data_IF_122370419385
#
_entry.id   IF_122370419385
#
_cell.length_a   1.000
_cell.length_b   1.000
_cell.length_c   1.000
_cell.angle_alpha   90.00
_cell.angle_beta   90.00
_cell.angle_gamma   90.00
#
_symmetry.space_group_name_H-M   'P 1'
#
loop_
_entity.id
_entity.type
_entity.pdbx_description
1 polymer ?
#
# COMPACT_ATOMS: atom_id res chain seq x y z
N UNK A 1 -2.36 -4.59 -33.39
CA UNK A 1 -3.27 -4.09 -32.54
C UNK A 1 -3.86 -5.64 -32.12
N UNK A 2 -3.00 -5.97 -30.69
CA UNK A 2 -3.25 -6.78 -29.66
C UNK A 2 -4.51 -7.18 -29.28
N UNK A 3 -5.25 -7.62 -29.97
CA UNK A 3 -6.91 -8.44 -29.49
C UNK A 3 -6.83 -8.60 -27.52
N UNK A 4 -7.46 -7.50 -27.30
CA UNK A 4 -8.32 -7.99 -25.44
C UNK A 4 -9.05 -8.77 -25.61
N UNK A 5 -8.60 -9.91 -24.84
CA UNK A 5 -10.12 -11.22 -24.58
C UNK A 5 -10.73 -10.47 -23.61
N UNK A 6 -12.18 -10.07 -23.85
CA UNK A 6 -12.92 -9.73 -22.53
C UNK A 6 -13.80 -10.97 -22.65
N UNK A 7 -13.54 -11.36 -21.16
CA UNK A 7 -14.08 -12.69 -20.62
C UNK A 7 -15.40 -11.96 -20.12
N UNK A 8 -16.57 -11.65 -20.39
CA UNK A 8 -18.00 -11.36 -19.82
C UNK A 8 -18.79 -12.62 -19.31
N UNK A 9 -18.03 -12.59 -17.82
CA UNK A 9 -19.36 -13.25 -16.47
C UNK A 9 -20.62 -12.66 -16.55
N UNK A 10 -21.36 -12.81 -17.36
CA UNK A 10 -22.74 -12.75 -17.11
C UNK A 10 -23.42 -12.70 -16.18
N UNK A 11 -24.77 -12.35 -15.17
CA UNK A 11 -25.11 -12.01 -13.97
C UNK A 11 -25.88 -13.35 -13.33
N UNK A 12 -26.08 -13.06 -12.06
CA UNK A 12 -26.87 -13.77 -11.19
C UNK A 12 -27.23 -12.19 -10.14
N UNK A 13 -28.39 -11.99 -10.38
CA UNK A 13 -29.31 -11.30 -9.77
C UNK A 13 -29.69 -11.31 -8.56
N UNK A 14 -29.01 -10.32 -7.09
CA UNK A 14 -29.52 -10.56 -5.64
C UNK A 14 -28.64 -9.98 -4.97
N UNK A 15 -29.17 -8.76 -4.37
CA UNK A 15 -27.91 -8.14 -3.71
C UNK A 15 -26.82 -7.51 -4.30
N UNK A 16 -26.60 -5.80 -4.10
CA UNK A 16 -26.13 -5.44 -5.19
C UNK A 16 -24.65 -5.72 -4.04
N UNK A 17 -23.64 -6.31 -4.76
CA UNK A 17 -22.84 -6.28 -4.43
C UNK A 17 -21.73 -5.07 -6.02
N UNK A 18 -21.23 -4.38 -5.19
CA UNK A 18 -20.69 -3.47 -6.78
C UNK A 18 -19.76 -4.61 -7.44
N UNK A 19 -19.96 -4.40 -8.94
CA UNK A 19 -19.64 -4.98 -9.62
C UNK A 19 -18.04 -5.03 -9.79
N UNK A 20 -17.73 -6.09 -9.53
CA UNK A 20 -16.39 -5.94 -9.60
C UNK A 20 -15.86 -6.61 -11.02
N UNK A 21 -15.04 -5.85 -11.45
CA UNK A 21 -13.94 -5.70 -12.95
C UNK A 21 -12.58 -6.54 -12.61
N UNK A 22 -12.37 -7.38 -13.81
CA UNK A 22 -11.05 -7.85 -13.54
C UNK A 22 -10.29 -7.57 -14.99
N UNK A 23 -8.89 -7.38 -14.82
CA UNK A 23 -8.68 -7.33 -16.33
C UNK A 23 -6.70 -7.85 -15.87
N UNK A 24 -6.19 -8.53 -16.55
CA UNK A 24 -5.31 -8.76 -16.93
C UNK A 24 -4.32 -7.74 -17.51
N UNK A 25 -3.41 -7.31 -16.02
CA UNK A 25 -2.73 -6.06 -16.40
C UNK A 25 -1.07 -6.52 -16.84
N UNK A 26 -0.57 -7.64 -16.23
CA UNK A 26 0.86 -8.01 -16.66
C UNK A 26 0.90 -9.22 -16.80
N UNK A 27 1.87 -10.09 -17.90
CA UNK A 27 2.53 -11.18 -17.71
C UNK A 27 3.71 -11.05 -17.47
N UNK A 28 4.01 -12.31 -16.78
CA UNK A 28 5.30 -12.33 -16.51
C UNK A 28 5.91 -14.04 -16.60
N UNK A 29 7.31 -14.46 -16.44
CA UNK A 29 7.49 -15.76 -16.45
C UNK A 29 6.90 -16.85 -15.69
N UNK A 30 6.72 -16.09 -14.30
CA UNK A 30 6.02 -16.75 -13.26
C UNK A 30 4.51 -17.18 -13.02
N UNK A 31 3.78 -16.04 -13.19
CA UNK A 31 2.61 -16.03 -13.32
C UNK A 31 2.07 -14.51 -14.05
N UNK A 32 0.51 -14.91 -14.43
CA UNK A 32 -0.19 -13.96 -14.87
C UNK A 32 -0.80 -12.75 -13.66
N UNK A 33 -0.84 -11.51 -13.72
CA UNK A 33 -1.01 -10.74 -12.32
C UNK A 33 -2.47 -9.81 -13.10
N UNK A 34 -3.53 -9.80 -12.30
CA UNK A 34 -4.82 -9.63 -12.72
C UNK A 34 -4.90 -8.24 -11.28
N UNK A 35 -5.72 -7.12 -11.72
CA UNK A 35 -6.38 -6.30 -10.87
C UNK A 35 -7.96 -6.09 -10.93
N UNK A 36 -8.51 -5.85 -10.08
CA UNK A 36 -10.06 -5.45 -9.50
C UNK A 36 -10.00 -4.52 -9.45
N UNK A 37 -11.69 -3.55 -10.26
CA UNK A 37 -12.20 -2.36 -9.73
C UNK A 37 -13.04 -2.49 -9.26
N UNK A 38 -13.51 -1.63 -8.16
CA UNK A 38 -15.03 -1.77 -7.58
C UNK A 38 -15.43 0.15 -7.73
N UNK A 39 -16.22 0.11 -8.17
CA UNK A 39 -16.55 1.29 -8.52
C UNK A 39 -17.71 2.16 -7.63
N UNK A 40 -17.51 3.41 -7.36
CA UNK A 40 -18.36 3.95 -6.27
C UNK A 40 -19.72 3.40 -6.08
N UNK A 41 -19.95 3.28 -5.38
CA UNK A 41 -21.54 3.13 -4.76
C UNK A 41 -22.25 4.23 -5.55
N UNK A 42 -23.35 3.66 -6.50
CA UNK A 42 -24.79 4.07 -6.94
C UNK A 42 -24.99 5.28 -6.43
N UNK A 43 -24.83 6.57 -6.68
CA UNK A 43 -25.60 7.93 -5.83
C UNK A 43 -24.73 8.17 -4.69
N UNK A 44 -23.44 7.48 -4.56
CA UNK A 44 -22.17 8.36 -3.65
C UNK A 44 -21.87 9.24 -4.16
N UNK A 45 -21.35 10.24 -3.43
CA UNK A 45 -20.83 11.32 -3.64
C UNK A 45 -19.19 11.34 -4.25
N UNK A 46 -19.15 11.20 -5.39
CA UNK A 46 -17.55 10.78 -6.01
C UNK A 46 -16.66 11.97 -6.41
N UNK A 47 -17.34 13.56 -5.18
CA UNK A 47 -16.40 14.59 -5.57
C UNK A 47 -16.46 15.42 -3.74
N UNK A 48 -15.61 15.91 -3.23
CA UNK A 48 -15.77 16.67 -1.99
C UNK A 48 -14.48 18.14 -1.82
N UNK A 49 -15.16 19.16 -1.86
CA UNK A 49 -15.25 20.58 -1.97
C UNK A 49 -14.72 21.30 -3.70
N UNK A 50 -15.83 20.22 -4.35
CA UNK A 50 -15.63 21.05 -6.09
C UNK A 50 -14.49 20.28 -6.58
N UNK A 51 -13.67 18.94 -5.94
CA UNK A 51 -12.96 18.09 -6.50
C UNK A 51 -12.85 16.87 -6.70
N UNK A 52 -12.67 16.14 -7.66
CA UNK A 52 -12.79 14.69 -7.74
C UNK A 52 -11.91 13.91 -6.69
N UNK A 53 -12.60 12.75 -5.92
CA UNK A 53 -12.35 11.87 -5.33
C UNK A 53 -11.15 11.09 -5.78
N UNK A 54 -10.31 10.82 -5.45
CA UNK A 54 -8.92 9.83 -5.56
C UNK A 54 -9.74 8.31 -5.80
N UNK A 55 -8.56 7.39 -6.69
CA UNK A 55 -9.01 6.22 -7.09
C UNK A 55 -7.96 5.69 -5.76
N UNK A 56 -8.18 4.96 -5.20
CA UNK A 56 -7.25 4.40 -4.24
C UNK A 56 -7.05 2.71 -4.96
N UNK A 57 -5.28 3.02 -5.02
CA UNK A 57 -4.85 1.64 -5.47
C UNK A 57 -4.01 0.85 -4.11
N UNK A 58 -4.68 -0.15 -3.58
CA UNK A 58 -4.50 -0.96 -2.63
C UNK A 58 -3.89 -2.24 -3.18
N UNK A 59 -2.79 -2.34 -1.99
CA UNK A 59 -1.67 -3.53 -2.23
C UNK A 59 -1.94 -4.36 -1.12
N UNK A 60 -2.12 -5.80 -1.31
CA UNK A 60 -2.38 -6.86 -0.01
C UNK A 60 -1.14 -6.85 0.65
N UNK A 61 -1.31 -7.57 2.15
CA UNK A 61 -0.54 -7.83 2.48
C UNK A 61 0.21 -8.85 2.40
N UNK A 62 0.49 -9.91 3.21
CA UNK A 62 0.64 -11.66 3.17
C UNK A 62 2.38 -11.71 3.31
N UNK A 63 3.28 -10.60 3.67
CA UNK A 63 4.69 -10.71 3.85
C UNK A 63 5.55 -11.25 2.49
N UNK A 64 5.09 -11.27 1.69
CA UNK A 64 5.61 -11.43 0.11
C UNK A 64 5.66 -12.88 0.26
N UNK A 65 5.08 -13.87 0.52
CA UNK A 65 4.67 -15.12 0.71
C UNK A 65 3.15 -15.65 0.05
N UNK A 66 1.97 -15.01 0.80
CA UNK A 66 0.64 -15.46 0.28
C UNK A 66 0.15 -14.01 0.33
N UNK A 67 -1.15 -13.94 0.32
CA UNK A 67 -2.43 -13.05 0.07
C UNK A 67 -3.09 -13.32 -1.17
N UNK A 68 -3.93 -12.44 -1.58
CA UNK A 68 -4.79 -12.13 -3.03
C UNK A 68 -5.60 -11.07 -2.75
N UNK A 69 -5.06 -10.68 -4.07
CA UNK A 69 -5.65 -8.54 -4.30
C UNK A 69 -7.82 -8.88 -3.43
N UNK A 70 -8.35 -9.86 -3.59
CA UNK A 70 -9.35 -10.25 -3.42
C UNK A 70 -10.11 -10.90 -2.04
N UNK A 71 -9.19 -10.67 -1.20
CA UNK A 71 -9.00 -10.88 0.87
C UNK A 71 -10.66 -10.42 1.20
N UNK A 72 -11.43 -11.45 1.22
CA UNK A 72 -12.97 -11.16 1.65
C UNK A 72 -13.11 -9.61 3.15
N UNK A 73 -11.59 -9.79 3.92
CA UNK A 73 -11.09 -9.03 5.01
C UNK A 73 -10.86 -7.69 4.59
N UNK A 74 -10.31 -7.42 2.94
CA UNK A 74 -10.05 -6.08 2.39
C UNK A 74 -11.36 -5.54 1.64
N UNK A 75 -12.37 -6.50 1.24
CA UNK A 75 -13.60 -6.20 0.42
C UNK A 75 -14.49 -5.54 1.75
N UNK A 76 -14.19 -5.73 3.11
CA UNK A 76 -15.76 -4.46 3.74
C UNK A 76 -14.89 -3.38 3.77
N UNK A 77 -13.18 -3.01 3.59
CA UNK A 77 -13.10 -1.41 3.64
C UNK A 77 -13.12 -1.07 2.33
N UNK A 78 -13.45 -1.57 1.15
CA UNK A 78 -13.30 -1.55 -0.06
C UNK A 78 -14.57 -0.98 -0.61
N UNK A 79 -15.86 -1.69 -0.19
CA UNK A 79 -16.78 -1.51 0.11
C UNK A 79 -17.31 -0.08 0.53
N UNK A 80 -16.15 -0.07 1.92
CA UNK A 80 -16.98 1.75 2.52
C UNK A 80 -15.94 2.28 2.03
N UNK A 81 -14.91 2.41 1.23
CA UNK A 81 -14.79 3.29 0.68
C UNK A 81 -15.32 3.62 -0.94
N UNK A 82 -16.17 2.70 -1.67
CA UNK A 82 -17.00 2.63 -2.32
C UNK A 82 -18.77 3.27 -2.09
N UNK A 83 -18.86 3.18 -0.76
CA UNK A 83 -20.28 3.96 -0.42
C UNK A 83 -19.80 5.53 -0.13
N UNK A 84 -18.60 5.97 0.06
CA UNK A 84 -18.11 6.99 0.39
C UNK A 84 -17.67 7.36 -0.79
N UNK A 85 -17.93 7.17 -2.22
CA UNK A 85 -17.49 7.60 -3.24
C UNK A 85 -15.96 7.59 -3.91
N UNK A 86 -15.33 6.75 -3.30
CA UNK A 86 -13.90 6.28 -3.73
C UNK A 86 -14.23 5.27 -4.84
N UNK A 87 -13.28 5.20 -5.94
CA UNK A 87 -12.52 4.17 -6.82
C UNK A 87 -12.14 3.35 -5.82
N UNK A 88 -11.88 1.58 -6.26
CA UNK A 88 -11.01 1.12 -5.55
C UNK A 88 -10.51 0.34 -6.41
N UNK A 89 -8.94 0.34 -7.24
CA UNK A 89 -8.32 -1.09 -7.83
C UNK A 89 -7.49 -1.53 -6.86
N UNK A 90 -7.60 -2.67 -6.68
CA UNK A 90 -6.49 -3.57 -5.86
C UNK A 90 -6.00 -4.77 -7.04
N UNK A 91 -4.59 -4.90 -6.41
CA UNK A 91 -3.47 -5.48 -7.74
C UNK A 91 -3.01 -7.25 -7.41
N UNK A 92 -3.03 -8.04 -7.92
CA UNK A 92 -1.84 -9.07 -7.55
C UNK A 92 -0.54 -8.17 -7.75
N UNK A 93 0.45 -8.69 -6.86
CA UNK A 93 1.80 -8.73 -7.42
C UNK A 93 2.84 -10.14 -7.36
N UNK A 94 3.93 -9.98 -7.72
CA UNK A 94 4.50 -10.90 -7.76
C UNK A 94 5.45 -11.26 -5.98
N UNK A 95 5.04 -12.53 -5.45
CA UNK A 95 5.32 -13.08 -3.98
C UNK A 95 6.60 -13.26 -3.97
N UNK A 96 7.64 -12.50 -4.29
CA UNK A 96 9.18 -12.65 -4.03
C UNK A 96 9.92 -13.31 -3.32
N UNK A 97 8.97 -14.09 -2.14
CA UNK A 97 9.45 -14.56 -0.77
C UNK A 97 9.00 -16.07 -0.59
N UNK A 98 8.00 -16.36 -1.77
CA UNK A 98 7.23 -17.49 -1.76
C UNK A 98 8.28 -18.76 -1.96
N UNK A 99 8.38 -19.71 -1.53
CA UNK A 99 9.40 -21.21 -1.03
C UNK A 99 11.17 -20.79 -1.07
N UNK A 100 10.97 -19.13 -0.60
CA UNK A 100 12.74 -18.97 0.01
C UNK A 100 12.58 -19.49 1.42
N UNK A 101 13.48 -19.89 1.76
CA UNK A 101 14.09 -20.26 2.68
C UNK A 101 15.41 -19.49 4.08
N UNK A 102 14.49 -18.80 4.66
CA UNK A 102 15.66 -18.11 5.33
C UNK A 102 16.89 -19.20 6.66
N UNK A 103 17.92 -18.66 5.75
CA UNK A 103 19.39 -19.16 6.08
C UNK A 103 19.69 -18.76 7.73
N UNK A 104 20.54 -20.14 8.40
CA UNK A 104 20.82 -19.57 9.91
C UNK A 104 22.23 -18.74 10.01
N UNK A 105 22.25 -18.08 10.94
CA UNK A 105 22.95 -17.16 11.34
C UNK A 105 23.85 -15.94 10.31
N UNK A 106 24.42 -15.25 10.50
CA UNK A 106 24.88 -14.05 9.93
C UNK A 106 24.29 -13.91 8.38
N UNK A 107 25.48 -14.86 8.01
CA UNK A 107 25.02 -14.98 6.27
C UNK A 107 23.55 -15.52 5.61
N UNK A 108 22.95 -16.42 7.05
CA UNK A 108 21.50 -16.56 6.68
C UNK A 108 20.63 -15.06 6.51
N UNK A 109 21.00 -14.16 7.75
CA UNK A 109 20.18 -12.97 7.45
C UNK A 109 20.48 -11.96 6.82
N UNK A 110 21.66 -11.59 5.91
CA UNK A 110 22.01 -11.09 5.22
C UNK A 110 21.25 -10.88 3.44
N UNK A 111 21.36 -12.60 2.95
CA UNK A 111 20.65 -12.98 2.51
C UNK A 111 19.68 -13.24 2.17
N UNK A 112 19.07 -13.07 3.46
CA UNK A 112 17.06 -12.77 3.67
C UNK A 112 17.07 -11.41 3.38
N UNK A 113 17.72 -10.51 4.09
CA UNK A 113 18.18 -8.90 3.82
C UNK A 113 17.80 -8.83 2.29
N UNK A 114 18.79 -9.18 1.30
CA UNK A 114 19.03 -8.85 -0.13
C UNK A 114 17.35 -9.55 -0.42
N UNK A 115 17.06 -10.76 -0.68
CA UNK A 115 15.86 -11.76 -0.71
C UNK A 115 14.35 -10.32 -0.38
N UNK A 116 14.43 -9.73 0.60
CA UNK A 116 13.50 -9.10 0.99
C UNK A 116 13.37 -7.41 0.14
N UNK A 117 14.76 -7.29 -0.81
CA UNK A 117 14.51 -5.84 -0.94
C UNK A 117 14.38 -6.42 -2.66
N UNK A 118 14.60 -7.81 -2.63
CA UNK A 118 14.09 -8.16 -4.23
C UNK A 118 12.96 -8.02 -4.36
N UNK A 119 12.49 -9.10 -3.23
CA UNK A 119 10.85 -8.96 -3.32
C UNK A 119 10.22 -7.66 -3.53
N UNK A 120 10.52 -6.71 -2.20
CA UNK A 120 10.07 -4.97 -2.30
C UNK A 120 9.75 -4.63 -3.90
N UNK A 121 11.43 -4.58 -4.53
CA UNK A 121 11.30 -4.60 -5.55
C UNK A 121 10.55 -4.55 -6.86
N UNK A 122 10.22 -6.01 -6.94
CA UNK A 122 9.03 -7.29 -7.70
C UNK A 122 7.74 -6.04 -7.55
N UNK A 123 7.12 -6.27 -6.12
CA UNK A 123 6.03 -5.38 -5.95
C UNK A 123 6.05 -4.15 -6.72
N UNK A 124 7.03 -3.26 -6.26
CA UNK A 124 7.11 -1.99 -6.50
C UNK A 124 6.93 -1.76 -8.47
N UNK A 125 8.03 -2.90 -9.04
CA UNK A 125 7.60 -3.14 -10.46
C UNK A 125 6.06 -3.56 -10.80
N UNK A 126 5.51 -4.47 -10.13
CA UNK A 126 4.35 -4.87 -10.83
C UNK A 126 2.98 -3.95 -10.50
N UNK A 127 3.42 -3.01 -9.60
CA UNK A 127 2.55 -1.63 -9.28
C UNK A 127 2.65 -0.77 -10.18
N UNK A 128 3.65 -0.43 -10.50
CA UNK A 128 4.28 0.96 -11.46
C UNK A 128 3.52 0.20 -12.89
N UNK A 129 3.70 -1.30 -12.89
CA UNK A 129 3.36 -1.74 -14.47
C UNK A 129 1.31 -2.05 -14.53
N UNK A 130 0.66 -2.24 -13.18
CA UNK A 130 -0.58 -1.67 -13.01
C UNK A 130 -0.77 -0.58 -13.25
N UNK A 131 -0.34 0.35 -12.48
CA UNK A 131 -0.13 1.80 -13.39
C UNK A 131 -0.62 2.08 -14.38
N UNK A 132 0.86 1.99 -15.28
CA UNK A 132 0.88 2.11 -16.95
C UNK A 132 -0.49 1.52 -17.37
N UNK A 133 -0.85 -0.12 -16.74
CA UNK A 133 -2.01 -0.22 -17.77
C UNK A 133 -3.21 0.34 -17.42
N UNK A 134 -3.47 0.98 -16.22
CA UNK A 134 -4.57 2.29 -15.83
C UNK A 134 -4.36 3.36 -16.71
N UNK A 135 -3.28 3.84 -16.82
CA UNK A 135 -3.03 4.99 -17.71
C UNK A 135 -3.06 4.87 -19.42
N UNK A 136 -3.08 3.40 -19.89
CA UNK A 136 -3.37 3.43 -20.73
C UNK A 136 -4.52 2.81 -21.57
N UNK A 137 -5.24 2.90 -20.68
CA UNK A 137 -6.74 2.47 -20.67
C UNK A 137 -7.92 3.31 -19.81
N UNK A 138 -7.39 4.60 -20.03
CA UNK A 138 -7.71 5.42 -18.44
C UNK A 138 -9.26 6.03 -18.75
N UNK A 139 -9.25 6.10 -20.50
CA UNK A 139 -10.33 6.79 -21.08
C UNK A 139 -11.27 5.12 -20.65
N UNK A 140 -11.44 4.14 -21.05
CA UNK A 140 -12.06 2.67 -21.11
C UNK A 140 -12.39 2.43 -19.95
N UNK A 141 -11.38 2.61 -18.45
CA UNK A 141 -11.93 2.26 -17.31
C UNK A 141 -12.42 3.70 -16.36
N UNK A 142 -12.04 4.68 -17.09
CA UNK A 142 -13.01 6.07 -16.30
C UNK A 142 -12.00 6.55 -15.16
N UNK A 143 -10.62 5.94 -14.98
CA UNK A 143 -9.58 6.15 -14.07
C UNK A 143 -8.65 7.76 -14.84
N UNK A 144 -8.39 8.19 -13.76
CA UNK A 144 -7.91 9.53 -13.77
C UNK A 144 -6.40 8.73 -12.90
N UNK A 145 -5.20 8.63 -13.87
CA UNK A 145 -4.02 8.37 -13.38
C UNK A 145 -3.50 9.44 -12.43
N UNK A 146 -3.96 10.58 -12.79
CA UNK A 146 -3.15 11.78 -12.18
C UNK A 146 -3.58 11.68 -10.75
N UNK A 147 -4.84 10.98 -10.71
CA UNK A 147 -5.33 11.13 -9.42
C UNK A 147 -5.54 9.78 -8.81
N UNK A 148 -4.34 9.50 -8.20
CA UNK A 148 -4.12 7.86 -7.79
C UNK A 148 -3.64 8.36 -6.28
N UNK A 149 -4.06 7.42 -4.96
CA UNK A 149 -3.79 7.24 -3.86
C UNK A 149 -3.32 5.66 -3.68
N UNK A 150 -2.01 5.56 -3.39
CA UNK A 150 -1.60 4.09 -3.34
C UNK A 150 -1.88 3.63 -1.90
N UNK A 151 -2.77 2.70 -1.48
CA UNK A 151 -2.32 2.34 -0.09
C UNK A 151 -2.46 0.68 0.05
N UNK A 152 -1.99 0.39 1.24
CA UNK A 152 -1.33 -1.09 1.71
C UNK A 152 -1.79 -1.25 2.69
N UNK A 153 -1.32 -2.74 2.84
CA UNK A 153 -1.22 -3.55 4.26
C UNK A 153 0.45 -4.51 4.37
N UNK A 154 0.71 -3.94 5.53
CA UNK A 154 2.11 -4.96 6.02
C UNK A 154 2.82 -4.79 4.41
N UNK A 155 3.41 -6.13 3.85
CA UNK A 155 4.51 -6.13 2.45
C UNK A 155 3.71 -5.48 1.50
N UNK A 156 2.30 -4.95 1.47
CA UNK A 156 1.55 -4.37 0.20
C UNK A 156 2.24 -2.17 0.81
N UNK A 157 2.18 -2.66 2.63
CA UNK A 157 2.47 -0.92 2.84
C UNK A 157 3.74 -0.74 1.80
N UNK A 158 4.69 -1.63 2.51
CA UNK A 158 6.42 -1.58 2.51
C UNK A 158 6.46 -1.44 0.86
N UNK A 159 5.28 -1.90 -0.29
CA UNK A 159 5.69 -1.76 -1.62
C UNK A 159 5.28 -0.43 -1.81
N UNK A 160 4.26 0.42 -1.20
CA UNK A 160 3.38 1.43 -1.33
C UNK A 160 4.40 2.81 -1.01
N UNK A 161 5.11 2.34 0.48
CA UNK A 161 6.41 3.19 0.36
C UNK A 161 7.24 3.37 -0.02
N UNK A 162 7.81 2.13 -0.68
CA UNK A 162 8.99 1.87 -1.12
C UNK A 162 8.95 2.61 -3.02
N UNK A 163 7.39 2.27 -3.17
CA UNK A 163 7.09 3.14 -4.53
C UNK A 163 7.49 4.93 -4.60
N UNK A 164 7.02 5.36 -3.73
CA UNK A 164 6.66 6.93 -3.86
C UNK A 164 8.18 7.19 -3.21
N UNK A 165 9.19 6.38 -2.28
CA UNK A 165 10.08 6.67 -2.63
C UNK A 165 10.96 6.66 -3.69
N UNK A 166 10.78 5.58 -4.59
CA UNK A 166 11.40 5.47 -5.91
C UNK A 166 11.15 6.40 -6.67
N UNK A 167 9.96 6.99 -6.84
CA UNK A 167 9.59 8.01 -7.88
C UNK A 167 9.97 9.55 -7.33
N UNK A 168 10.20 10.12 -5.69
CA UNK A 168 11.16 10.71 -5.50
C UNK A 168 12.90 10.84 -5.80
N UNK A 169 13.46 9.28 -6.10
CA UNK A 169 14.45 9.05 -6.35
C UNK A 169 15.04 8.76 -7.70
N UNK A 170 13.83 9.19 -8.65
CA UNK A 170 14.04 9.15 -10.12
C UNK A 170 14.05 8.21 -10.71
N UNK A 171 13.52 6.68 -10.10
CA UNK A 171 13.42 5.69 -10.22
C UNK A 171 12.03 5.51 -10.95
N UNK A 172 11.52 5.98 -11.61
CA UNK A 172 10.62 5.86 -12.60
C UNK A 172 9.82 5.00 -13.84
N UNK A 173 10.97 3.72 -13.78
CA UNK A 173 10.67 2.63 -15.05
C UNK A 173 8.96 1.93 -15.37
N UNK A 174 8.41 2.52 -16.27
CA UNK A 174 7.22 1.90 -16.63
C UNK A 174 5.97 2.95 -15.98
N UNK A 175 6.40 3.76 -15.24
CA UNK A 175 5.07 4.58 -14.67
C UNK A 175 5.23 5.94 -16.65
N UNK A 176 4.01 6.47 -15.94
CA UNK A 176 3.87 8.00 -17.28
C UNK A 176 4.64 8.77 -16.88
N UNK A 177 5.19 9.44 -17.96
CA UNK A 177 6.15 10.76 -17.95
C UNK A 177 5.27 11.78 -16.84
N UNK A 178 6.42 12.42 -15.39
CA UNK A 178 5.82 13.14 -14.46
C UNK A 178 4.94 12.39 -13.21
N UNK A 179 4.67 11.03 -13.49
CA UNK A 179 3.18 10.43 -12.46
C UNK A 179 4.04 10.80 -10.86
N UNK A 180 2.70 11.14 -10.54
CA UNK A 180 2.90 11.39 -8.96
C UNK A 180 1.72 10.64 -8.05
N UNK A 181 2.15 9.94 -7.30
CA UNK A 181 0.71 9.51 -6.38
C UNK A 181 0.38 11.30 -5.77
N UNK A 182 -1.33 10.69 -5.49
CA UNK A 182 -1.54 12.12 -4.73
C UNK A 182 -1.70 11.55 -3.22
N UNK A 183 -1.30 10.51 -3.03
CA UNK A 183 -0.74 10.35 -1.45
C UNK A 183 -0.46 8.61 -1.54
N UNK A 184 -0.68 8.48 -0.27
CA UNK A 184 -0.08 7.16 0.31
C UNK A 184 -0.61 6.57 1.75
N UNK A 185 -0.94 5.58 1.39
CA UNK A 185 -1.89 5.40 2.92
C UNK A 185 -1.04 3.77 3.30
N UNK A 186 -0.39 3.89 4.43
CA UNK A 186 0.13 3.02 4.93
C UNK A 186 0.48 2.60 6.37
N UNK A 187 -0.59 1.02 5.92
CA UNK A 187 -0.93 0.11 7.38
C UNK A 187 -0.34 -0.93 7.75
N UNK A 188 0.75 -0.46 8.59
CA UNK A 188 2.41 -1.11 8.97
C UNK A 188 3.20 -1.08 8.35
N UNK A 189 3.49 -0.54 7.41
CA UNK A 189 4.53 -0.06 6.55
C UNK A 189 5.63 0.12 6.72
N UNK A 190 7.00 -0.16 5.85
CA UNK A 190 8.28 0.67 6.12
C UNK A 190 8.85 0.51 4.92
N UNK A 191 10.30 0.91 4.48
CA UNK A 191 10.80 0.86 3.54
C UNK A 191 12.60 -0.30 4.08
N UNK A 192 12.47 -0.98 3.04
CA UNK A 192 13.54 -1.84 3.43
C UNK A 192 14.73 -1.40 2.55
N UNK A 193 16.08 -1.27 2.67
CA UNK A 193 17.17 -0.81 2.09
C UNK A 193 18.45 -2.02 2.56
N UNK A 194 19.44 -2.06 1.53
CA UNK A 194 20.46 -3.30 1.76
C UNK A 194 21.47 -1.46 1.65
N UNK A 195 21.28 -0.57 0.89
CA UNK A 195 22.12 0.76 0.89
C UNK A 195 22.69 1.74 1.94
N UNK A 196 21.75 1.53 3.44
CA UNK A 196 21.68 2.49 4.23
C UNK A 196 19.99 2.88 4.35
N UNK A 197 19.82 3.87 5.16
CA UNK A 197 18.75 4.51 5.59
C UNK A 197 18.22 5.20 4.15
N UNK A 198 16.66 5.42 4.02
CA UNK A 198 16.08 5.70 2.45
C UNK A 198 16.51 7.08 2.86
N UNK A 199 16.98 7.84 2.06
CA UNK A 199 17.28 9.33 2.36
C UNK A 199 16.18 10.00 1.21
N UNK A 200 15.62 10.68 2.06
CA UNK A 200 14.09 11.58 0.66
C UNK A 200 14.89 12.70 0.17
N UNK A 201 15.22 12.95 -1.35
CA UNK A 201 15.61 14.26 -1.91
C UNK A 201 14.46 15.29 -1.46
N UNK A 202 13.39 14.85 -1.45
CA UNK A 202 12.24 16.24 -1.44
C UNK A 202 11.48 15.70 -0.61
N UNK A 203 10.38 16.40 -0.05
CA UNK A 203 8.69 16.18 0.71
C UNK A 203 8.20 14.83 0.05
N UNK A 204 7.99 13.75 0.60
CA UNK A 204 6.82 12.56 -0.29
C UNK A 204 5.81 13.59 -0.48
N UNK A 205 5.02 13.19 -1.15
CA UNK A 205 3.29 13.49 -1.32
C UNK A 205 3.07 13.05 0.04
N UNK A 206 1.30 13.83 0.04
CA UNK A 206 0.52 13.20 1.56
C UNK A 206 0.92 12.04 1.72
N UNK A 207 1.57 11.44 3.41
CA UNK A 207 1.35 10.45 3.80
C UNK A 207 1.22 9.79 4.78
N UNK A 208 -0.20 8.89 5.13
CA UNK A 208 -0.68 8.64 6.41
C UNK A 208 0.40 7.12 6.62
N UNK A 209 0.75 6.98 7.85
CA UNK A 209 1.12 6.03 8.39
C UNK A 209 0.03 5.44 10.10
N UNK A 210 -0.11 4.40 9.40
CA UNK A 210 -0.65 3.54 11.08
C UNK A 210 0.40 2.32 10.92
N UNK A 211 1.01 2.63 12.84
CA UNK A 211 1.78 1.54 12.71
C UNK A 211 2.02 1.29 14.72
N UNK A 212 1.82 0.02 15.06
CA UNK A 212 1.97 -0.49 16.60
C UNK A 212 3.19 -0.12 17.02
N UNK A 213 3.27 0.11 18.10
CA UNK A 213 4.90 0.69 18.42
C UNK A 213 5.33 -0.61 19.01
N UNK A 214 4.56 -1.56 19.44
CA UNK A 214 5.08 -3.27 19.53
C UNK A 214 5.18 -3.57 18.41
N UNK A 215 5.21 -3.50 17.16
CA UNK A 215 5.36 -4.13 16.10
C UNK A 215 6.44 -4.76 15.56
N UNK A 216 6.63 -6.40 15.66
CA UNK A 216 7.70 -7.30 15.58
C UNK A 216 8.12 -8.07 13.81
N UNK A 217 6.58 -8.07 13.38
CA UNK A 217 7.28 -8.23 11.74
C UNK A 217 7.34 -7.37 11.04
N UNK A 218 6.98 -6.01 11.07
CA UNK A 218 7.34 -4.94 10.31
C UNK A 218 8.02 -4.17 11.23
N UNK A 219 9.21 -3.74 11.18
CA UNK A 219 9.77 -2.71 12.69
C UNK A 219 9.08 -1.36 12.44
N UNK A 220 8.80 -0.71 13.23
CA UNK A 220 8.11 0.23 14.09
C UNK A 220 9.15 1.48 13.55
N UNK A 221 10.41 1.28 14.15
CA UNK A 221 11.43 2.27 14.12
C UNK A 221 12.26 1.64 13.09
N UNK A 222 12.80 1.07 13.54
CA UNK A 222 14.23 0.31 12.93
C UNK A 222 14.24 -1.01 13.35
N UNK A 223 14.94 -2.10 11.90
CA UNK A 223 15.35 -3.62 12.47
C UNK A 223 16.84 -3.86 11.65
N UNK A 224 17.40 -4.01 11.76
CA UNK A 224 18.57 -4.43 11.31
C UNK A 224 20.21 -3.76 11.29
N UNK A 225 21.43 -4.31 10.86
CA UNK A 225 22.56 -3.67 11.34
C UNK A 225 23.44 -3.66 9.79
N UNK A 226 24.70 -2.80 9.94
CA UNK A 226 25.45 -2.14 8.81
C UNK A 226 25.04 -1.76 7.60
N UNK A 227 23.76 -1.15 7.47
CA UNK A 227 23.43 -0.38 6.53
C UNK A 227 21.95 -1.05 6.05
N UNK A 228 21.67 -2.01 6.24
CA UNK A 228 21.17 -3.13 5.70
C UNK A 228 20.32 -3.41 6.90
N UNK A 229 18.45 -3.28 6.66
CA UNK A 229 17.29 -3.02 7.41
C UNK A 229 16.14 -2.95 6.96
N UNK A 230 15.13 -2.39 7.71
CA UNK A 230 13.75 -2.21 7.79
C UNK A 230 13.58 -1.16 8.37
N UNK A 231 13.27 -0.21 7.70
CA UNK A 231 13.00 1.79 8.29
C UNK A 231 11.01 1.56 8.76
N UNK A 232 11.16 1.84 9.43
CA UNK A 232 9.52 1.45 9.94
C UNK A 232 9.02 3.17 10.06
N UNK A 233 7.77 3.71 10.11
CA UNK A 233 7.36 4.55 10.13
C UNK A 233 7.39 5.72 10.81
N UNK A 234 8.24 5.50 12.54
CA UNK A 234 8.73 5.85 13.56
C UNK A 234 10.09 7.05 12.65
N UNK A 235 10.70 5.92 12.24
CA UNK A 235 12.08 6.54 11.62
C UNK A 235 11.90 7.51 10.40
N UNK A 236 10.84 7.27 9.99
CA UNK A 236 10.23 7.69 8.42
C UNK A 236 9.88 9.26 9.04
N UNK A 237 8.90 9.17 9.59
CA UNK A 237 8.28 10.34 10.55
C UNK A 237 9.64 11.07 11.29
N UNK A 238 10.44 10.53 11.72
CA UNK A 238 11.47 11.11 12.66
C UNK A 238 12.24 12.02 11.45
N UNK A 239 12.69 11.11 10.74
CA UNK A 239 13.63 11.58 9.23
C UNK A 239 12.66 13.09 8.61
N UNK A 240 11.66 12.93 8.47
CA UNK A 240 10.93 14.12 7.69
C UNK A 240 10.62 15.43 8.50
N UNK A 241 10.14 15.20 9.34
CA UNK A 241 10.07 15.91 11.12
C UNK A 241 11.65 17.21 10.86
N UNK A 242 12.81 16.46 10.84
CA UNK A 242 14.45 16.99 10.91
C UNK A 242 14.22 17.74 9.94
N UNK A 243 14.21 17.36 8.58
CA UNK A 243 14.05 17.57 7.46
C UNK A 243 13.16 18.96 7.24
N UNK A 244 11.95 19.33 7.98
CA UNK A 244 11.01 20.30 7.90
C UNK A 244 9.91 19.66 6.87
N UNK A 245 9.72 18.47 6.55
CA UNK A 245 8.86 17.74 5.40
C UNK A 245 7.35 18.10 6.00
N UNK A 246 6.21 18.46 5.31
CA UNK A 246 4.84 18.84 5.99
C UNK A 246 4.12 17.61 4.76
N UNK A 247 2.65 17.20 5.51
CA UNK A 247 1.47 16.95 4.53
C UNK A 247 2.03 15.20 5.49
N UNK A 248 2.29 14.55 5.85
CA UNK A 248 2.72 13.81 6.69
C UNK A 248 1.91 13.51 7.87
N UNK A 249 0.98 12.36 7.98
CA UNK A 249 0.17 12.24 9.34
C UNK A 249 0.68 10.47 9.91
N UNK A 250 1.27 10.71 11.02
CA UNK A 250 1.55 9.06 11.93
C UNK A 250 0.85 8.95 12.82
N UNK A 251 -0.22 8.02 13.35
CA UNK A 251 -0.54 7.55 14.12
C UNK A 251 -0.35 6.47 14.97
N UNK A 252 0.10 6.18 16.39
CA UNK A 252 1.48 5.37 16.82
C UNK A 252 0.49 4.67 17.60
N UNK A 253 0.17 3.49 17.59
CA UNK A 253 -0.78 2.51 18.14
C UNK A 253 -0.03 1.67 18.97
N UNK A 254 -0.30 2.57 20.69
CA UNK A 254 0.77 1.80 21.59
C UNK A 254 0.47 0.64 21.95
N UNK A 255 1.76 0.09 22.30
CA UNK A 255 1.62 -1.50 22.38
C UNK A 255 1.21 -2.25 21.57
N UNK A 256 0.08 -1.61 20.59
CA UNK A 256 -0.03 -2.62 19.84
C UNK A 256 0.90 -3.20 18.70
N UNK A 257 0.70 -4.81 18.30
CA UNK A 257 1.24 -4.86 17.53
C UNK A 257 1.19 -5.22 15.77
N UNK A 258 1.76 -6.44 15.51
CA UNK A 258 1.09 -6.02 13.88
C UNK A 258 -0.34 -5.72 13.35
N UNK A 259 -0.94 -6.02 14.33
CA UNK A 259 -2.76 -5.93 14.24
C UNK A 259 -3.05 -4.82 13.40
N UNK A 260 -1.94 -3.85 13.53
CA UNK A 260 -2.23 -2.37 12.59
C UNK A 260 -2.26 -2.82 11.26
N UNK A 261 -1.89 -3.52 10.76
CA UNK A 261 -1.59 -4.28 9.34
C UNK A 261 -3.25 -4.42 8.63
N UNK A 262 -4.14 -4.38 10.04
CA UNK A 262 -5.67 -5.00 9.22
C UNK A 262 -6.28 -4.04 10.11
N UNK A 263 -6.16 -2.98 10.18
CA UNK A 263 -7.23 -1.21 11.09
C UNK A 263 -7.89 -0.98 10.24
N UNK A 264 -7.85 -1.09 9.29
CA UNK A 264 -8.43 -0.45 7.67
C UNK A 264 -9.98 -0.46 7.93
N UNK A 265 -10.48 -1.46 8.60
CA UNK A 265 -11.63 -1.64 8.73
C UNK A 265 -12.61 -1.22 9.86
N UNK A 266 -11.38 -0.17 10.80
CA UNK A 266 -11.69 0.45 12.19
C UNK A 266 -12.00 1.76 12.04
N UNK A 267 -10.73 2.66 11.37
CA UNK A 267 -10.25 3.68 11.17
C UNK A 267 -10.74 4.67 10.30
N UNK A 268 -11.82 4.81 9.97
CA UNK A 268 -12.23 5.43 9.22
C UNK A 268 -12.07 6.81 8.79
N UNK A 269 -12.51 6.80 10.29
CA UNK A 269 -12.30 8.90 10.75
C UNK A 269 -11.03 9.21 10.19
N UNK A 270 -10.24 8.83 10.38
CA UNK A 270 -8.91 9.20 10.26
C UNK A 270 -8.18 9.11 9.13
N UNK A 271 -8.28 8.32 8.42
CA UNK A 271 -8.24 7.79 6.70
C UNK A 271 -9.28 9.09 6.03
N UNK A 272 -10.44 9.12 6.46
CA UNK A 272 -11.29 10.06 6.05
C UNK A 272 -11.07 11.38 5.76
N UNK A 273 -10.14 12.14 7.14
CA UNK A 273 -9.83 13.08 7.40
C UNK A 273 -8.74 13.34 6.62
N UNK A 274 -7.72 12.09 6.50
CA UNK A 274 -6.63 12.13 6.00
C UNK A 274 -6.84 12.33 4.10
N UNK A 275 -8.16 11.47 3.35
CA UNK A 275 -8.52 11.84 2.44
C UNK A 275 -9.00 13.16 1.90
N UNK A 276 -9.55 14.02 2.92
CA UNK A 276 -10.32 14.89 2.59
C UNK A 276 -9.31 15.73 2.67
N UNK A 277 -8.72 16.23 3.49
CA UNK A 277 -7.94 17.32 3.89
C UNK A 277 -6.70 17.18 3.46
N UNK A 278 -5.79 16.23 3.52
CA UNK A 278 -4.16 16.29 3.04
C UNK A 278 -4.21 16.11 1.55
N UNK A 279 -4.97 15.08 1.12
CA UNK A 279 -5.30 14.84 -0.48
C UNK A 279 -5.69 15.42 -1.26
N UNK A 280 -7.28 15.77 -1.22
CA UNK A 280 -8.32 16.47 -1.87
C UNK A 280 -8.16 17.91 -1.87
N UNK A 281 -8.13 18.11 -0.64
CA UNK A 281 -7.46 19.93 -0.04
C UNK A 281 -6.16 20.12 -0.51
N UNK A 282 -5.37 19.32 -0.42
CA UNK A 282 -3.79 19.69 -0.23
C UNK A 282 -3.79 20.34 0.65
N UNK A 283 -3.95 20.60 2.06
CA UNK A 283 -3.12 20.80 3.28
C UNK A 283 -2.17 20.57 3.77
N UNK A 284 -1.25 21.20 3.87
CA UNK A 284 0.23 20.44 4.88
C UNK A 284 -0.12 20.46 5.58
N UNK A 285 -1.15 19.81 6.23
CA UNK A 285 -1.51 19.20 7.52
C UNK A 285 -0.04 18.01 8.01
N UNK A 286 0.25 18.16 8.94
CA UNK A 286 0.94 17.37 9.91
C UNK A 286 0.29 16.86 10.80
N UNK A 287 0.16 15.23 10.92
CA UNK A 287 -0.13 15.14 12.51
C UNK A 287 1.27 14.21 13.41
N UNK A 288 1.25 13.61 14.25
CA UNK A 288 1.93 12.67 15.44
C UNK A 288 1.18 12.53 16.08
N UNK A 289 0.33 11.46 16.22
CA UNK A 289 -0.64 11.29 17.56
C UNK A 289 -0.08 9.87 18.22
N UNK A 290 -0.22 9.76 19.20
CA UNK A 290 -0.14 8.49 20.19
C UNK A 290 -1.83 7.80 19.91
N UNK A 291 -2.29 6.65 19.99
CA UNK A 291 -3.30 6.26 20.08
C UNK A 291 -3.72 5.09 21.42
N UNK A 292 -4.05 5.48 22.44
CA UNK A 292 -4.26 4.11 23.26
C UNK A 292 -6.19 3.97 23.37
N UNK A 293 -6.14 2.85 22.55
CA UNK A 293 -7.81 2.71 22.21
C UNK A 293 -7.79 1.21 22.32
N UNK A 294 -8.01 0.64 23.79
CA UNK A 294 -7.97 -0.74 23.98
C UNK A 294 -9.32 -1.26 23.27
N UNK A 295 -10.37 -0.69 22.59
CA UNK A 295 -11.45 -1.45 22.18
C UNK A 295 -11.26 -2.13 20.50
N UNK A 296 -9.57 -1.26 20.37
CA UNK A 296 -9.17 -2.19 18.92
C UNK A 296 -9.11 -3.38 18.87
N UNK A 297 -9.21 -4.24 17.43
CA UNK A 297 -9.01 -6.16 17.81
C UNK A 297 -7.62 -6.08 17.93
N UNK A 298 -7.14 -7.63 18.72
CA UNK A 298 -6.08 -7.42 18.78
C UNK A 298 -5.83 -9.30 18.19
N UNK A 299 -5.10 -9.47 17.31
CA UNK A 299 -4.75 -11.25 16.77
C UNK A 299 -4.15 -11.72 17.34
N UNK A 300 -3.03 -11.48 18.18
CA UNK A 300 -2.35 -11.80 18.83
C UNK A 300 -0.74 -11.34 18.06
N UNK A 301 0.34 -11.98 18.66
CA UNK A 301 1.47 -11.34 18.14
C UNK A 301 2.14 -12.24 16.74
N UNK A 302 2.52 -11.50 15.79
CA UNK A 302 2.51 -11.93 14.22
C UNK A 302 4.40 -11.25 14.41
N UNK A 303 5.80 -11.88 14.13
CA UNK A 303 6.78 -11.73 14.41
C UNK A 303 7.30 -12.21 12.31
N UNK A 304 8.64 -11.87 12.22
CA UNK A 304 9.13 -12.53 10.99
C UNK A 304 9.26 -13.97 11.25
N UNK A 305 9.68 -14.53 12.44
CA UNK A 305 9.89 -15.62 13.00
C UNK A 305 8.17 -16.63 12.05
N UNK A 306 7.56 -16.12 13.06
CA UNK A 306 6.47 -16.63 12.89
C UNK A 306 5.75 -16.95 11.20
N UNK A 307 6.33 -15.84 10.31
CA UNK A 307 6.00 -15.71 9.15
C UNK A 307 6.80 -16.47 7.69
N UNK A 308 7.86 -16.66 8.54
CA UNK A 308 8.46 -17.66 7.72
C UNK A 308 9.80 -18.86 7.93
N UNK A 309 9.26 -18.99 9.36
CA UNK A 309 9.79 -20.43 10.05
C UNK A 309 8.91 -21.46 9.60
N UNK A 310 7.86 -21.73 8.55
CA UNK A 310 6.83 -22.37 8.44
C UNK A 310 7.98 -23.85 7.23
#
# INVERSE_FOLDING_TARGET
MKKIALFFCILFAGLSAAAQETYMYAERDTCSLYLDIYRPTVGSKTEFDGKAKPTIVFVFGGGFIMGERSEAFSQQWFQRLNDNGYAVVTIDYRLGMKGYKVGKGLSGSFKAAEQFVIAQQMGVEDLFSAISFLNENSEELGIDVNNLVVAGSSAGAIIAQAAEYDILCGRTEGLPEGFQFKGVMSFAGAVISIKGAPEYPSAPCPVLMLHGTADQAVAYTKYGAVGRGIWGSDFLAAQWSKKHYTGWCIYRFKDRTHDVAGYMNYLWDIEQAFLEKNVIQGAARTVDAMVDDPSLPSWGTVTLDTIYKQ
#
